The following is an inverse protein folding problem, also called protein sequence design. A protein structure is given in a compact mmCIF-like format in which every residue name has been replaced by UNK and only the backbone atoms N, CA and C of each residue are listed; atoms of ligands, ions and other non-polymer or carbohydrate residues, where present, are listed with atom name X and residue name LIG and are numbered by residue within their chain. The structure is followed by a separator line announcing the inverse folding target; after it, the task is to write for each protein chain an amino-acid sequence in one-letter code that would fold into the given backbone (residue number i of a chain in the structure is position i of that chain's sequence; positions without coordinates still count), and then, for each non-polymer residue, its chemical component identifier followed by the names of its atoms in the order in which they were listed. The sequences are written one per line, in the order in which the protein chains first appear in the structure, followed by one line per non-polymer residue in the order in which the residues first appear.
data_IF_048782104422
#
_entry.id   IF_048782104422
#
_cell.length_a   1.000
_cell.length_b   1.000
_cell.length_c   1.000
_cell.angle_alpha   90.00
_cell.angle_beta   90.00
_cell.angle_gamma   90.00
#
_symmetry.space_group_name_H-M   'P 1'
#
loop_
_entity.id
_entity.type
_entity.pdbx_description
1 polymer ?
#
# COMPACT_ATOMS: atom_id res chain seq x y z
N UNK A 1 -15.12 13.15 -11.82
CA UNK A 1 -14.00 13.34 -11.36
C UNK A 1 -14.26 12.12 -9.99
N UNK A 2 -14.10 10.61 -10.63
CA UNK A 2 -14.20 9.49 -9.59
C UNK A 2 -13.06 9.96 -8.12
N UNK A 3 -13.29 9.88 -7.17
CA UNK A 3 -12.77 10.07 -5.64
C UNK A 3 -10.94 9.10 -6.00
N UNK A 4 -10.27 9.45 -6.07
CA UNK A 4 -9.28 8.36 -5.89
C UNK A 4 -9.19 7.73 -4.75
N UNK A 5 -9.89 7.80 -3.96
CA UNK A 5 -10.30 6.97 -2.86
C UNK A 5 -10.77 5.86 -3.22
N UNK A 6 -11.73 6.42 -3.73
CA UNK A 6 -12.63 5.12 -3.98
C UNK A 6 -12.48 4.09 -5.22
N UNK A 7 -11.38 4.87 -6.14
CA UNK A 7 -10.55 3.71 -6.58
C UNK A 7 -9.83 2.59 -6.25
N UNK A 8 -9.38 3.45 -4.82
CA UNK A 8 -8.53 2.33 -4.18
C UNK A 8 -9.17 1.73 -3.33
N UNK A 9 -10.44 1.94 -2.93
CA UNK A 9 -11.50 0.92 -2.44
C UNK A 9 -11.63 -0.28 -2.85
N UNK A 10 -11.77 0.15 -4.05
CA UNK A 10 -12.50 -1.10 -5.34
C UNK A 10 -11.23 -1.90 -5.17
N UNK A 11 -9.96 -1.48 -5.82
CA UNK A 11 -8.29 -2.05 -5.67
C UNK A 11 -8.60 -3.30 -4.29
N UNK A 12 -8.82 -2.69 -3.12
CA UNK A 12 -8.58 -3.42 -2.06
C UNK A 12 -9.52 -4.35 -2.26
N UNK A 13 -10.85 -4.21 -2.59
CA UNK A 13 -11.74 -5.08 -2.22
C UNK A 13 -11.66 -6.33 -3.11
N UNK A 14 -11.04 -6.08 -4.34
CA UNK A 14 -10.12 -6.74 -5.54
C UNK A 14 -9.42 -7.90 -4.91
N UNK A 15 -8.27 -6.99 -3.81
CA UNK A 15 -7.36 -7.94 -3.16
C UNK A 15 -7.99 -8.68 -2.31
N UNK A 16 -8.98 -8.56 -1.23
CA UNK A 16 -9.57 -9.24 -0.48
C UNK A 16 -10.31 -10.20 -1.00
N UNK A 17 -10.55 -10.24 -2.43
CA UNK A 17 -11.01 -11.77 -3.06
C UNK A 17 -9.72 -12.59 -3.26
N UNK A 18 -8.34 -12.22 -2.95
CA UNK A 18 -7.52 -12.87 -3.31
C UNK A 18 -7.03 -14.50 -2.00
N UNK A 19 -6.85 -15.46 -2.61
CA UNK A 19 -7.15 -16.26 -1.55
C UNK A 19 -5.56 -15.95 -0.71
N UNK A 20 -4.56 -15.21 -1.24
CA UNK A 20 -3.47 -15.15 -0.43
C UNK A 20 -3.48 -13.86 0.55
N UNK A 21 -3.95 -13.19 0.40
CA UNK A 21 -4.80 -11.80 0.97
C UNK A 21 -5.17 -12.32 2.53
N UNK A 22 -5.09 -11.90 3.50
CA UNK A 22 -5.63 -12.08 4.61
C UNK A 22 -6.38 -10.78 5.16
N UNK A 23 -6.11 -9.60 4.45
CA UNK A 23 -6.94 -8.74 4.70
C UNK A 23 -5.83 -7.42 4.13
N UNK A 24 -6.77 -6.36 3.25
CA UNK A 24 -6.36 -5.43 2.68
C UNK A 24 -6.93 -4.06 2.82
N UNK A 25 -6.52 -2.73 3.04
CA UNK A 25 -7.37 -1.51 3.53
C UNK A 25 -6.15 -0.48 3.16
N UNK A 26 -6.84 0.56 2.31
CA UNK A 26 -6.42 2.20 2.57
C UNK A 26 -6.08 2.77 3.34
N UNK A 27 -4.70 3.13 3.84
CA UNK A 27 -4.41 4.06 4.60
C UNK A 27 -3.94 4.86 4.35
N UNK A 28 -3.68 6.28 5.37
CA UNK A 28 -3.50 7.06 5.06
C UNK A 28 -1.93 8.21 5.81
N UNK A 29 -0.77 7.96 5.04
CA UNK A 29 0.30 9.29 6.03
C UNK A 29 0.43 10.38 6.30
N UNK A 30 1.51 10.60 6.52
CA UNK A 30 1.38 12.06 6.66
C UNK A 30 1.37 12.79 5.26
N UNK A 31 2.20 12.65 4.17
CA UNK A 31 2.42 12.84 2.92
C UNK A 31 1.33 12.12 2.09
N UNK A 32 1.18 11.16 2.19
CA UNK A 32 0.93 9.82 0.78
C UNK A 32 -0.35 9.23 1.36
N UNK A 33 -1.24 8.66 0.57
CA UNK A 33 -2.22 7.63 0.60
C UNK A 33 -0.77 6.27 0.20
N UNK A 34 -1.49 5.41 1.33
CA UNK A 34 -1.03 4.14 1.05
C UNK A 34 -2.25 2.84 1.12
N UNK A 35 -2.08 1.40 0.34
CA UNK A 35 -2.29 0.59 0.58
C UNK A 35 -1.81 -0.57 1.22
N UNK A 36 -2.47 -0.87 2.60
CA UNK A 36 -1.98 -2.14 2.85
C UNK A 36 -2.58 -3.42 2.60
N UNK A 37 -1.85 -4.38 2.87
CA UNK A 37 -2.07 -5.78 2.38
C UNK A 37 -0.99 -6.76 3.19
N UNK A 38 -2.21 -7.49 4.05
CA UNK A 38 -1.48 -8.81 4.79
C UNK A 38 -1.49 -9.74 4.28
N UNK A 39 -0.74 -10.82 4.05
CA UNK A 39 -0.43 -11.91 3.47
C UNK A 39 0.19 -12.93 4.54
N UNK A 40 -0.91 -14.52 4.35
CA UNK A 40 -0.46 -15.04 5.42
C UNK A 40 0.12 -15.87 5.30
N UNK A 41 1.40 -16.34 6.44
CA UNK A 41 2.23 -17.20 6.08
C UNK A 41 3.37 -16.96 5.04
N UNK A 42 3.46 -15.46 4.33
CA UNK A 42 4.43 -16.06 3.50
C UNK A 42 5.01 -14.52 3.55
N UNK A 43 6.46 -14.20 3.42
CA UNK A 43 7.30 -12.82 3.65
C UNK A 43 6.96 -12.04 2.15
N UNK A 44 6.58 -12.65 0.97
CA UNK A 44 6.71 -11.98 -0.11
C UNK A 44 4.91 -12.16 -0.85
N UNK A 45 4.74 -10.94 -1.55
CA UNK A 45 3.63 -10.73 -2.04
C UNK A 45 3.67 -11.39 -3.54
N UNK A 46 2.55 -12.21 -3.86
CA UNK A 46 2.19 -13.10 -4.99
C UNK A 46 2.76 -11.68 -6.43
N UNK A 47 3.36 -12.38 -6.84
CA UNK A 47 2.98 -11.69 -8.30
C UNK A 47 2.12 -11.26 -8.80
N UNK A 48 0.93 -11.87 -9.41
CA UNK A 48 -0.26 -11.47 -9.53
C UNK A 48 -0.79 -10.37 -8.73
N UNK A 49 -0.65 -10.12 -7.11
CA UNK A 49 -1.02 -9.28 -6.75
C UNK A 49 -0.34 -7.79 -6.39
N UNK A 50 0.95 -7.93 -7.14
CA UNK A 50 2.43 -6.68 -7.37
C UNK A 50 1.70 -6.51 -8.72
N UNK A 51 1.17 -7.00 -10.09
CA UNK A 51 1.15 -6.79 -10.87
C UNK A 51 -0.01 -6.02 -11.46
N UNK A 52 -0.95 -6.42 -10.62
CA UNK A 52 -2.46 -6.15 -10.13
C UNK A 52 -2.10 -4.36 -9.40
N UNK A 53 -1.76 -4.35 -7.96
CA UNK A 53 -1.02 -2.76 -7.62
C UNK A 53 -0.44 -2.13 -8.66
N UNK A 54 0.56 -2.81 -9.58
CA UNK A 54 1.54 -1.88 -9.80
C UNK A 54 -0.26 -1.23 -11.79
N UNK A 55 -0.46 -1.37 -12.26
CA UNK A 55 -1.58 -1.07 -12.93
C UNK A 55 -2.38 -0.36 -12.26
N UNK A 56 -2.77 -0.11 -11.25
CA UNK A 56 -3.07 1.02 -10.92
C UNK A 56 -2.26 1.95 -9.79
N UNK A 57 -1.07 2.07 -10.72
CA UNK A 57 -0.07 3.05 -9.69
C UNK A 57 0.04 2.94 -8.22
N UNK A 58 -0.29 2.07 -7.96
CA UNK A 58 0.37 1.50 -6.36
C UNK A 58 1.81 0.65 -6.46
N UNK A 59 3.13 1.44 -5.74
CA UNK A 59 4.21 1.09 -5.85
C UNK A 59 4.90 0.44 -4.42
N UNK A 60 5.41 -0.43 -3.80
CA UNK A 60 5.93 -0.80 -2.87
C UNK A 60 6.61 0.23 -1.97
N UNK A 61 6.46 0.37 -0.79
CA UNK A 61 7.31 1.51 0.22
C UNK A 61 8.34 1.55 0.29
N UNK A 62 9.26 0.69 0.13
CA UNK A 62 10.45 -0.01 0.41
C UNK A 62 11.31 0.69 -0.52
N UNK A 63 11.38 -0.04 -2.04
CA UNK A 63 11.56 0.81 -3.52
C UNK A 63 11.26 1.65 -3.50
N UNK A 64 10.65 2.82 -2.73
CA UNK A 64 10.36 4.22 -3.07
C UNK A 64 11.12 4.91 -1.95
N UNK A 65 10.99 4.41 -0.49
CA UNK A 65 11.82 5.16 0.50
C UNK A 65 13.03 4.87 0.77
N UNK A 66 13.72 3.79 -0.25
CA UNK A 66 15.31 2.89 -0.09
C UNK A 66 15.43 2.40 -1.03
N UNK A 67 17.12 2.79 -1.61
CA UNK A 67 17.57 1.76 -2.83
C UNK A 67 17.39 -0.04 -2.86
N UNK A 68 16.07 -0.36 -1.62
CA UNK A 68 16.45 -1.45 -1.60
C UNK A 68 15.64 -2.70 -2.47
N UNK A 69 16.20 -4.03 -2.67
CA UNK A 69 16.05 -4.69 -3.45
C UNK A 69 14.20 -5.03 -2.81
N UNK A 70 13.66 -4.62 -1.70
CA UNK A 70 12.39 -5.19 -1.69
C UNK A 70 10.84 -4.45 -2.17
N UNK A 71 10.02 -5.28 -2.24
CA UNK A 71 9.18 -5.18 -3.51
C UNK A 71 7.56 -3.93 -2.31
N UNK A 72 8.32 -4.03 -1.28
CA UNK A 72 7.26 -2.88 -0.03
C UNK A 72 8.13 -3.19 1.21
N UNK A 73 7.25 -2.15 2.61
CA UNK A 73 7.41 -2.53 3.70
C UNK A 73 6.91 -3.69 4.18
N UNK A 74 7.81 -4.21 4.08
CA UNK A 74 7.46 -5.40 5.23
C UNK A 74 7.58 -6.11 6.54
N UNK A 75 7.00 -5.93 7.72
CA UNK A 75 6.43 -6.23 9.02
C UNK A 75 6.01 -7.54 9.68
N UNK A 76 6.02 -7.87 10.24
CA UNK A 76 5.48 -9.45 10.67
C UNK A 76 4.33 -8.38 11.49
N UNK A 77 2.74 -8.92 11.60
CA UNK A 77 1.59 -8.39 12.23
C UNK A 77 0.56 -10.00 12.52
N UNK A 78 0.79 -10.59 14.03
CA UNK A 78 1.02 -11.82 14.31
C UNK A 78 1.09 -12.74 13.34
N UNK A 79 0.62 -13.74 12.79
CA UNK A 79 0.69 -14.89 11.67
C UNK A 79 0.75 -14.40 10.44
N UNK A 80 0.52 -13.17 10.11
CA UNK A 80 0.69 -12.55 8.78
C UNK A 80 1.71 -11.67 8.41
N UNK A 81 2.08 -11.55 7.19
CA UNK A 81 3.37 -10.22 6.81
C UNK A 81 2.63 -9.03 6.34
N UNK A 82 2.86 -8.03 6.39
CA UNK A 82 2.09 -6.81 5.96
C UNK A 82 3.25 -5.78 5.33
N UNK A 83 2.47 -5.32 4.06
CA UNK A 83 3.27 -5.01 3.20
C UNK A 83 2.59 -3.98 2.57
N UNK A 84 3.22 -2.62 2.37
CA UNK A 84 2.86 -0.92 2.35
C UNK A 84 3.50 -0.61 0.67
N UNK A 85 2.27 -0.26 0.27
CA UNK A 85 2.28 0.13 -1.00
C UNK A 85 1.76 1.84 -0.96
N UNK A 86 2.75 2.70 -1.89
CA UNK A 86 2.24 3.90 -1.75
C UNK A 86 1.42 4.26 -3.09
N UNK A 87 0.41 5.05 -3.36
CA UNK A 87 -0.21 5.65 -4.29
C UNK A 87 0.86 6.93 -4.63
N UNK A 88 1.08 6.30 -6.11
CA UNK A 88 1.84 7.13 -6.94
C UNK A 88 1.43 8.68 -7.33
N UNK A 89 0.53 8.27 -7.67
CA UNK A 89 -0.45 9.32 -8.61
C UNK A 89 -1.04 10.25 -7.41
N UNK A 90 -1.43 10.66 -6.29
CA UNK A 90 -1.25 11.43 -5.38
C UNK A 90 -0.29 12.00 -4.34
N UNK A 91 0.77 11.26 -4.82
CA UNK A 91 1.94 11.43 -3.74
C UNK A 91 2.35 12.86 -3.70
N UNK A 92 2.66 13.08 -2.69
CA UNK A 92 2.86 14.33 -1.70
C UNK A 92 1.60 15.68 -1.82
N UNK A 93 0.59 15.21 -2.21
CA UNK A 93 -0.62 15.79 -2.64
C UNK A 93 -1.51 16.26 -1.25
N UNK A 94 -0.75 15.17 -0.01
CA UNK A 94 -1.65 15.14 1.23
C UNK A 94 -0.67 15.55 2.18
N UNK A 95 0.60 16.13 1.73
CA UNK A 95 1.83 17.57 2.95
C UNK A 95 0.62 18.43 3.74
N UNK A 96 0.57 17.43 4.77
CA UNK A 96 0.07 17.98 6.17
C UNK A 96 1.28 18.54 7.10
N UNK A 97 1.73 19.95 6.71
CA UNK A 97 2.89 20.88 7.50
C UNK A 97 2.36 20.45 9.31
N UNK A 98 2.72 20.13 10.05
CA UNK A 98 2.92 20.71 11.07
C UNK A 98 3.41 21.25 11.44
N UNK A 99 2.90 22.78 12.46
CA UNK A 99 3.10 24.15 12.17
C UNK A 99 3.61 23.99 13.67
N UNK A 100 4.46 23.91 13.68
CA UNK A 100 5.01 24.11 15.49
C UNK A 100 4.63 25.63 15.96
N UNK A 101 3.77 25.82 16.58
CA UNK A 101 3.63 26.89 17.17
C UNK A 101 4.18 27.51 18.47
N UNK A 102 5.36 27.94 18.02
CA UNK A 102 5.92 28.75 19.36
C UNK A 102 5.30 30.30 19.93
#
# INVERSE_FOLDING_TARGET
MSDRREELEDVVSDLRDHDAVVDAFVAKSFTDRLVIVDIDGADEVPPDVVEHLADHDLRGADGVYSDGEGQSFAGSVGDSTRHHFLDMQTRGAHQSYVVEVE
#
